data_IF_526396183612
#
_entry.id   IF_526396183612
#
_cell.length_a   1.000
_cell.length_b   1.000
_cell.length_c   1.000
_cell.angle_alpha   90.00
_cell.angle_beta   90.00
_cell.angle_gamma   90.00
#
_symmetry.space_group_name_H-M   'P 1'
#
loop_
_entity.id
_entity.type
_entity.pdbx_description
1 polymer ?
#
# COMPACT_ATOMS: atom_id res chain seq x y z
N UNK A 1 37.73 -5.03 -31.52
CA UNK A 1 36.19 -5.13 -32.90
C UNK A 1 35.53 -6.17 -32.34
N UNK A 2 36.06 -7.26 -32.14
CA UNK A 2 34.94 -8.74 -31.38
C UNK A 2 33.94 -7.97 -30.24
N UNK A 3 34.41 -7.28 -29.32
CA UNK A 3 33.75 -6.71 -28.12
C UNK A 3 32.54 -5.88 -28.33
N UNK A 4 33.29 -4.88 -29.26
CA UNK A 4 31.77 -4.06 -29.86
C UNK A 4 31.13 -4.76 -30.88
N UNK A 5 31.39 -5.81 -31.32
CA UNK A 5 30.72 -6.36 -32.49
C UNK A 5 29.59 -7.32 -31.88
N UNK A 6 29.98 -7.67 -30.67
CA UNK A 6 29.12 -8.24 -29.66
C UNK A 6 28.29 -7.57 -29.32
N UNK A 7 28.53 -6.43 -28.14
CA UNK A 7 27.92 -5.68 -27.90
C UNK A 7 26.57 -5.10 -28.48
N UNK A 8 26.81 -4.35 -29.46
CA UNK A 8 26.24 -4.16 -31.13
C UNK A 8 24.81 -5.58 -31.16
N UNK A 9 25.39 -6.62 -31.76
CA UNK A 9 24.62 -7.89 -31.43
C UNK A 9 23.57 -8.08 -29.92
N UNK A 10 23.95 -7.76 -28.91
CA UNK A 10 23.28 -8.09 -27.50
C UNK A 10 22.40 -6.87 -27.89
N UNK A 11 22.93 -5.83 -27.72
CA UNK A 11 22.50 -4.44 -27.94
C UNK A 11 20.70 -4.64 -28.43
N UNK A 12 20.77 -5.10 -29.98
CA UNK A 12 19.79 -5.66 -31.16
C UNK A 12 18.94 -6.36 -30.70
N UNK A 13 19.51 -7.33 -29.73
CA UNK A 13 18.69 -8.47 -30.19
C UNK A 13 18.76 -9.18 -28.73
N UNK A 14 19.50 -9.08 -27.65
CA UNK A 14 19.67 -9.28 -26.57
C UNK A 14 18.51 -8.88 -25.92
N UNK A 15 17.21 -9.68 -24.40
CA UNK A 15 16.58 -9.54 -23.72
C UNK A 15 17.36 -8.91 -22.44
N UNK A 16 17.06 -7.51 -22.28
CA UNK A 16 17.49 -7.23 -20.65
C UNK A 16 16.52 -7.00 -19.75
N UNK A 17 16.25 -7.08 -18.63
CA UNK A 17 15.39 -7.33 -17.72
C UNK A 17 15.36 -7.28 -16.15
N UNK A 18 14.75 -7.23 -15.22
CA UNK A 18 14.70 -7.28 -13.90
C UNK A 18 13.69 -8.33 -13.28
N UNK A 19 14.45 -9.86 -12.90
CA UNK A 19 13.68 -10.88 -12.17
C UNK A 19 13.72 -10.44 -11.03
N UNK A 20 12.76 -10.22 -10.12
CA UNK A 20 12.50 -10.08 -8.96
C UNK A 20 12.08 -11.62 -8.01
N UNK A 21 12.89 -12.04 -7.18
CA UNK A 21 12.74 -12.99 -6.70
C UNK A 21 12.87 -12.89 -5.10
N UNK A 22 11.84 -12.89 -3.89
CA UNK A 22 12.01 -12.70 -2.35
C UNK A 22 13.08 -14.21 -2.11
N UNK A 23 13.47 -13.99 -0.96
CA UNK A 23 13.73 -15.11 -0.07
C UNK A 23 12.73 -16.34 0.41
N UNK A 24 12.61 -17.50 0.05
CA UNK A 24 11.77 -18.64 -0.01
C UNK A 24 10.58 -18.60 -0.83
N UNK A 25 10.32 -17.16 -2.01
CA UNK A 25 9.85 -17.30 -2.92
C UNK A 25 10.42 -18.16 -4.39
N UNK A 26 9.17 -17.76 -4.98
CA UNK A 26 9.68 -18.84 -6.60
C UNK A 26 9.78 -17.54 -7.66
N UNK A 27 9.99 -17.59 -8.78
CA UNK A 27 9.92 -16.34 -9.76
C UNK A 27 10.25 -16.91 -11.21
N UNK A 28 9.47 -16.79 -12.24
CA UNK A 28 10.22 -16.68 -13.49
C UNK A 28 9.77 -15.93 -14.37
N UNK A 29 9.55 -14.72 -13.79
CA UNK A 29 8.67 -13.70 -14.79
C UNK A 29 9.65 -12.44 -14.90
N UNK A 30 10.29 -12.21 -15.79
CA UNK A 30 10.97 -10.81 -16.22
C UNK A 30 10.40 -9.58 -16.31
N UNK A 31 11.26 -8.27 -15.74
CA UNK A 31 10.24 -7.19 -16.12
C UNK A 31 11.33 -6.90 -16.71
N UNK A 32 10.40 -6.19 -18.33
CA UNK A 32 11.24 -5.33 -19.33
C UNK A 32 11.22 -4.14 -18.91
N UNK A 33 12.13 -2.91 -19.87
CA UNK A 33 12.43 -1.83 -19.68
C UNK A 33 11.71 -1.13 -20.25
N UNK A 34 11.21 -2.07 -21.65
CA UNK A 34 10.18 -1.15 -22.56
C UNK A 34 8.72 -1.00 -22.16
N UNK A 35 8.50 -0.48 -22.62
CA UNK A 35 6.84 0.33 -22.01
C UNK A 35 5.63 -0.64 -22.92
N UNK A 36 4.62 -1.16 -22.46
CA UNK A 36 4.11 -2.31 -23.70
C UNK A 36 2.39 -1.50 -22.99
N UNK A 37 1.61 -1.23 -24.39
CA UNK A 37 -0.16 -1.15 -24.03
C UNK A 37 -0.01 -3.12 -24.57
N UNK A 38 -1.47 -3.57 -23.98
CA UNK A 38 -1.18 -5.13 -24.37
C UNK A 38 -2.57 -4.89 -24.46
N UNK A 39 -3.40 -5.59 -25.50
CA UNK A 39 -4.60 -5.58 -26.23
C UNK A 39 -4.75 -7.12 -26.03
N UNK A 40 -5.69 -7.48 -25.07
CA UNK A 40 -6.45 -8.80 -25.13
C UNK A 40 -7.99 -8.79 -25.25
N UNK A 41 -8.38 -9.75 -26.08
CA UNK A 41 -9.31 -10.14 -25.94
C UNK A 41 -9.75 -11.57 -26.62
N UNK A 42 -10.76 -11.46 -26.93
CA UNK A 42 -12.00 -13.55 -27.72
C UNK A 42 -10.88 -13.54 -28.79
N UNK A 43 -10.83 -12.38 -29.56
CA UNK A 43 -10.48 -12.28 -31.02
C UNK A 43 -9.27 -11.66 -31.30
N UNK A 44 -8.17 -11.54 -30.60
CA UNK A 44 -6.89 -10.39 -30.35
C UNK A 44 -6.09 -10.66 -29.48
N UNK A 45 -4.81 -10.55 -29.57
CA UNK A 45 -3.62 -10.49 -28.88
C UNK A 45 -2.75 -9.76 -29.09
N UNK A 46 -2.49 -8.08 -28.94
CA UNK A 46 -1.46 -7.40 -29.73
C UNK A 46 -0.72 -7.18 -28.06
N UNK A 47 0.78 -6.44 -28.51
CA UNK A 47 1.47 -5.87 -28.34
C UNK A 47 1.79 -4.88 -28.96
N UNK A 48 1.54 -3.30 -28.52
CA UNK A 48 2.08 -2.13 -28.99
C UNK A 48 3.29 -1.77 -27.70
N UNK A 49 4.44 -1.36 -28.41
CA UNK A 49 5.53 -0.40 -27.78
C UNK A 49 5.85 0.41 -27.45
N UNK A 50 5.41 1.59 -26.95
CA UNK A 50 5.88 3.18 -26.72
C UNK A 50 7.37 3.53 -25.85
N UNK A 51 7.73 4.12 -26.54
CA UNK A 51 8.78 4.71 -26.09
C UNK A 51 8.60 5.42 -24.61
N UNK A 52 9.36 5.65 -23.63
CA UNK A 52 8.99 6.37 -22.44
C UNK A 52 10.14 7.59 -22.72
N UNK A 53 9.89 8.88 -22.99
CA UNK A 53 10.63 10.14 -23.50
C UNK A 53 10.62 11.17 -22.42
N UNK A 54 10.68 12.14 -22.37
CA UNK A 54 10.81 13.57 -21.31
C UNK A 54 9.81 14.27 -21.46
N UNK A 55 9.09 14.27 -22.58
CA UNK A 55 7.78 14.69 -23.08
C UNK A 55 6.60 13.86 -23.36
N UNK A 56 5.43 14.50 -23.43
CA UNK A 56 4.24 13.89 -23.78
C UNK A 56 4.06 13.56 -25.27
N UNK A 57 3.10 12.65 -25.53
CA UNK A 57 3.42 11.98 -26.93
C UNK A 57 1.77 12.46 -26.98
N UNK A 58 0.88 12.90 -28.10
CA UNK A 58 -0.01 12.95 -28.92
C UNK A 58 -0.17 11.97 -29.69
N UNK A 59 -1.71 11.97 -30.81
CA UNK A 59 -2.22 10.83 -31.19
C UNK A 59 -0.92 11.06 -32.36
N UNK A 60 -0.54 12.09 -33.11
CA UNK A 60 0.43 12.29 -34.33
C UNK A 60 1.71 11.62 -33.68
N UNK A 61 2.14 11.82 -32.82
CA UNK A 61 3.18 10.77 -32.52
C UNK A 61 3.05 9.19 -32.21
N UNK A 62 1.80 8.77 -31.68
CA UNK A 62 1.49 7.16 -31.78
C UNK A 62 0.79 6.83 -33.04
N UNK A 63 1.05 7.11 -34.06
CA UNK A 63 0.17 6.95 -35.49
C UNK A 63 0.61 5.51 -35.91
N UNK A 64 1.73 4.87 -35.93
CA UNK A 64 2.24 3.93 -35.90
C UNK A 64 1.68 2.64 -35.20
N UNK A 65 1.55 2.88 -33.66
CA UNK A 65 0.93 2.50 -33.17
C UNK A 65 -0.34 2.13 -32.95
N UNK A 66 -0.87 3.09 -33.45
CA UNK A 66 -2.72 3.09 -33.51
C UNK A 66 -2.80 2.18 -34.71
N UNK A 67 -1.98 2.62 -36.22
CA UNK A 67 -2.45 1.19 -37.20
C UNK A 67 -2.41 -0.25 -36.70
N UNK A 68 -1.89 -0.76 -35.92
CA UNK A 68 -1.44 -1.61 -35.39
C UNK A 68 -2.98 -2.20 -33.97
N UNK A 69 -3.19 -1.45 -33.71
CA UNK A 69 -4.24 -1.26 -33.15
C UNK A 69 -5.80 -0.52 -33.32
N UNK A 70 -5.98 -0.27 -34.83
CA UNK A 70 -6.83 -0.04 -35.57
C UNK A 70 -8.00 -0.86 -35.45
N UNK A 71 -9.47 -0.37 -35.57
CA UNK A 71 -10.50 -0.95 -35.23
C UNK A 71 -11.01 -1.72 -33.81
N UNK A 72 -9.82 -1.45 -33.02
CA UNK A 72 -10.35 -1.74 -31.47
C UNK A 72 -10.04 -0.47 -30.28
N UNK A 73 -9.29 0.10 -30.72
CA UNK A 73 -8.89 1.58 -29.70
C UNK A 73 -7.79 2.64 -30.46
N UNK A 74 -7.59 3.81 -29.88
CA UNK A 74 -6.80 4.86 -30.22
C UNK A 74 -6.04 5.16 -29.36
N UNK A 75 -4.78 5.12 -29.14
CA UNK A 75 -3.90 5.72 -28.55
C UNK A 75 -4.25 7.34 -28.33
N UNK A 76 -4.30 8.17 -27.38
CA UNK A 76 -5.08 9.47 -27.85
C UNK A 76 -3.21 10.41 -27.65
N UNK A 77 -3.08 10.27 -25.96
CA UNK A 77 -2.39 11.29 -25.24
C UNK A 77 -1.68 10.00 -24.70
N UNK A 78 0.14 10.45 -24.17
CA UNK A 78 0.54 9.39 -23.31
C UNK A 78 1.45 10.58 -22.79
N UNK A 79 1.48 10.22 -21.23
CA UNK A 79 2.21 11.76 -20.14
C UNK A 79 3.00 10.13 -19.56
N UNK A 80 4.29 10.76 -19.83
CA UNK A 80 5.09 9.88 -19.65
C UNK A 80 5.71 9.95 -17.94
N UNK A 81 5.42 10.70 -17.22
CA UNK A 81 5.80 11.37 -15.91
C UNK A 81 4.31 11.84 -14.74
N UNK A 82 3.13 10.80 -15.21
CA UNK A 82 2.11 11.61 -14.73
C UNK A 82 1.60 11.03 -13.12
N UNK A 83 0.43 12.43 -12.86
CA UNK A 83 -0.14 12.64 -11.51
C UNK A 83 -1.45 11.93 -12.15
N UNK A 84 -1.66 11.16 -11.42
CA UNK A 84 -3.35 10.66 -11.62
C UNK A 84 -4.40 11.64 -10.60
N UNK A 85 -4.93 12.18 -11.59
CA UNK A 85 -6.33 13.10 -10.45
C UNK A 85 -7.42 12.26 -10.63
N UNK A 86 -8.51 11.85 -10.07
CA UNK A 86 -9.80 11.61 -9.86
C UNK A 86 -10.29 12.83 -10.25
N UNK A 87 -11.31 12.95 -11.16
CA UNK A 87 -12.05 14.59 -10.82
C UNK A 87 -13.93 13.69 -11.03
N UNK A 88 -14.88 14.71 -10.82
CA UNK A 88 -16.34 14.40 -11.11
C UNK A 88 -16.82 15.49 -12.50
N UNK A 89 -16.93 14.97 -13.78
CA UNK A 89 -17.34 15.58 -14.30
C UNK A 89 -19.33 15.69 -14.75
N UNK A 90 -19.52 16.73 -14.83
CA UNK A 90 -21.10 16.54 -15.02
C UNK A 90 -21.77 16.28 -15.92
N UNK A 91 -22.52 15.32 -16.43
CA UNK A 91 -22.82 14.95 -17.21
C UNK A 91 -24.45 14.24 -17.50
N UNK A 92 -25.15 15.97 -17.74
CA UNK A 92 -26.97 15.74 -17.78
C UNK A 92 -27.36 14.62 -18.93
N UNK A 93 -27.79 13.01 -18.27
CA UNK A 93 -28.92 12.26 -19.18
C UNK A 93 -28.04 11.27 -19.19
N UNK A 94 -26.84 11.14 -18.69
CA UNK A 94 -26.45 9.96 -18.73
C UNK A 94 -27.01 8.78 -17.90
N UNK A 95 -27.42 7.58 -18.04
CA UNK A 95 -28.00 6.48 -17.33
C UNK A 95 -27.29 5.85 -16.15
N UNK A 96 -25.90 6.00 -16.21
CA UNK A 96 -24.66 5.70 -14.96
C UNK A 96 -24.38 6.85 -14.58
N UNK A 97 -24.87 8.40 -14.69
CA UNK A 97 -24.20 9.34 -13.73
C UNK A 97 -24.91 9.25 -12.84
N UNK A 98 -24.28 9.51 -11.22
CA UNK A 98 -25.00 9.17 -9.95
C UNK A 98 -24.60 10.73 -9.21
N UNK A 99 -24.88 10.56 -7.66
CA UNK A 99 -24.05 11.31 -6.89
C UNK A 99 -23.25 11.12 -6.82
N UNK A 100 -22.51 12.69 -6.36
CA UNK A 100 -21.02 12.77 -5.36
C UNK A 100 -20.76 13.38 -4.52
N UNK A 101 -19.80 13.31 -3.62
CA UNK A 101 -19.66 14.10 -2.26
C UNK A 101 -18.29 14.39 -2.38
N UNK A 102 -17.83 15.47 -2.43
CA UNK A 102 -16.17 15.85 -2.28
C UNK A 102 -16.11 15.91 -0.82
N UNK A 103 -15.26 15.28 -0.14
CA UNK A 103 -14.96 15.99 1.27
C UNK A 103 -13.43 16.20 1.56
N UNK A 104 -12.77 17.09 2.71
CA UNK A 104 -11.84 17.23 3.14
C UNK A 104 -11.71 16.48 4.50
N UNK A 105 -10.73 15.75 4.56
CA UNK A 105 -10.43 15.21 5.75
C UNK A 105 -9.26 15.68 6.84
N UNK A 106 -9.50 15.72 7.94
CA UNK A 106 -7.88 16.32 8.90
C UNK A 106 -7.86 15.88 10.10
N UNK A 107 -7.04 15.27 10.55
CA UNK A 107 -6.21 15.03 11.55
C UNK A 107 -5.17 16.03 11.99
N UNK A 108 -4.24 15.83 13.49
CA UNK A 108 -3.14 15.78 13.65
C UNK A 108 -1.98 15.26 12.56
N UNK A 109 -2.31 14.30 11.95
CA UNK A 109 -1.40 13.74 11.08
C UNK A 109 -1.48 13.35 10.29
N UNK A 110 -2.56 13.57 9.03
CA UNK A 110 -2.82 13.88 8.36
C UNK A 110 -3.85 14.91 7.74
N UNK A 111 -3.81 15.26 6.22
CA UNK A 111 -4.85 16.30 5.51
C UNK A 111 -4.91 15.39 4.11
N UNK A 112 -6.70 15.12 4.18
CA UNK A 112 -7.23 14.29 2.61
C UNK A 112 -7.80 14.76 1.81
N UNK A 113 -7.98 14.63 0.97
CA UNK A 113 -9.44 15.29 0.28
C UNK A 113 -9.70 14.41 -0.97
N UNK A 114 -10.83 14.05 -1.08
CA UNK A 114 -11.58 12.63 -1.82
C UNK A 114 -13.12 13.18 -2.08
N UNK A 115 -13.27 12.16 -2.91
CA UNK A 115 -14.43 11.90 -3.56
C UNK A 115 -15.11 10.95 -3.20
N UNK A 116 -16.23 10.84 -2.72
CA UNK A 116 -17.56 9.13 -2.94
C UNK A 116 -18.72 9.65 -3.95
N UNK A 117 -18.11 8.68 -4.79
CA UNK A 117 -19.64 8.54 -5.90
C UNK A 117 -20.63 7.22 -5.43
N UNK A 118 -21.88 7.67 -5.67
CA UNK A 118 -22.71 6.21 -5.45
C UNK A 118 -22.54 5.00 -5.92
N UNK A 119 -22.30 5.16 -7.38
CA UNK A 119 -22.29 3.77 -7.75
C UNK A 119 -20.65 3.51 -7.99
N UNK A 120 -19.56 3.91 -8.27
CA UNK A 120 -18.47 3.50 -8.63
C UNK A 120 -17.37 3.49 -7.16
N UNK A 121 -17.59 4.07 -6.44
CA UNK A 121 -16.54 4.44 -4.81
C UNK A 121 -17.80 4.88 -4.15
N UNK A 122 -18.95 4.03 -3.32
CA UNK A 122 -20.08 3.95 -2.49
C UNK A 122 -19.16 4.00 -1.09
N UNK A 123 -18.05 3.28 -0.91
CA UNK A 123 -17.70 2.57 0.33
C UNK A 123 -15.97 3.35 0.67
N UNK A 124 -15.63 4.36 1.17
CA UNK A 124 -14.32 4.49 1.25
C UNK A 124 -13.94 3.96 3.24
N UNK A 125 -13.03 3.71 3.14
CA UNK A 125 -11.69 3.26 4.76
C UNK A 125 -10.80 4.55 4.63
N UNK A 126 -10.84 4.84 5.67
CA UNK A 126 -9.98 6.17 6.19
C UNK A 126 -9.43 5.61 7.53
N UNK A 127 -8.05 5.51 7.23
CA UNK A 127 -7.79 4.95 9.71
C UNK A 127 -8.88 4.10 9.75
N UNK A 128 -9.49 4.56 11.29
CA UNK A 128 -10.60 3.46 11.61
C UNK A 128 -11.91 3.98 10.97
N UNK A 129 -12.26 5.11 10.24
CA UNK A 129 -13.43 5.53 9.84
C UNK A 129 -13.82 4.84 8.44
N UNK A 130 -15.35 4.13 8.23
CA UNK A 130 -15.68 3.68 6.94
C UNK A 130 -16.54 5.04 6.48
N UNK A 131 -16.38 5.31 5.59
CA UNK A 131 -16.86 6.44 4.93
C UNK A 131 -18.28 5.55 3.72
N UNK A 132 -19.24 6.35 3.77
CA UNK A 132 -20.32 6.21 2.83
C UNK A 132 -21.34 6.92 2.25
N UNK A 133 -21.46 6.69 1.02
CA UNK A 133 -22.66 7.86 0.88
C UNK A 133 -23.64 6.63 0.30
N UNK A 134 -25.18 7.48 0.82
CA UNK A 134 -26.49 6.84 0.99
C UNK A 134 -27.41 8.16 -0.38
N UNK A 135 -27.95 7.68 -0.82
CA UNK A 135 -29.20 8.48 -2.01
C UNK A 135 -30.48 8.07 -1.59
N UNK A 136 -30.80 9.15 -1.34
CA UNK A 136 -32.60 9.15 -1.26
C UNK A 136 -32.91 8.57 0.09
N UNK A 137 -33.83 8.03 0.41
CA UNK A 137 -34.32 7.42 1.92
C UNK A 137 -33.64 6.43 2.50
N UNK A 138 -32.84 6.88 3.45
CA UNK A 138 -32.22 5.94 4.70
C UNK A 138 -33.55 4.93 4.80
N UNK A 139 -33.07 3.80 4.64
CA UNK A 139 -33.79 2.46 4.93
C UNK A 139 -32.88 2.33 6.34
N UNK A 140 -33.80 2.39 7.78
CA UNK A 140 -33.63 2.33 8.53
C UNK A 140 -32.04 1.02 8.78
N UNK A 141 -30.87 1.22 9.18
CA UNK A 141 -29.94 -0.23 8.69
C UNK A 141 -30.75 -0.54 9.58
N UNK A 142 -30.94 -2.11 9.28
CA UNK A 142 -31.97 -3.28 10.08
C UNK A 142 -30.51 -3.48 10.74
N UNK A 143 -30.50 -3.39 12.05
CA UNK A 143 -29.38 -3.63 13.58
C UNK A 143 -28.76 -5.20 12.89
N UNK A 144 -27.77 -5.33 12.14
CA UNK A 144 -26.93 -6.67 11.39
C UNK A 144 -27.06 -7.48 13.07
N UNK A 145 -28.27 -8.02 13.38
CA UNK A 145 -28.29 -8.59 14.42
C UNK A 145 -27.36 -9.84 14.77
N UNK A 146 -26.12 -9.80 15.49
CA UNK A 146 -25.15 -10.05 15.53
C UNK A 146 -25.44 -11.66 15.33
N UNK A 147 -24.84 -12.17 14.28
CA UNK A 147 -25.09 -13.71 14.23
C UNK A 147 -25.16 -14.11 14.88
N UNK A 148 -26.02 -15.50 15.51
CA UNK A 148 -25.95 -16.15 16.47
C UNK A 148 -24.56 -16.71 16.50
N UNK A 149 -23.92 -16.09 17.84
CA UNK A 149 -22.66 -16.53 18.00
C UNK A 149 -22.28 -18.46 17.90
N UNK A 150 -21.84 -18.64 16.69
CA UNK A 150 -20.94 -19.57 16.24
C UNK A 150 -20.03 -20.01 17.33
N UNK A 151 -20.11 -21.15 18.00
CA UNK A 151 -19.69 -21.53 18.98
C UNK A 151 -17.98 -21.81 18.72
N UNK A 152 -17.00 -21.13 17.96
CA UNK A 152 -15.77 -21.21 17.54
C UNK A 152 -15.31 -22.46 18.92
N UNK A 153 -15.05 -23.35 18.35
CA UNK A 153 -14.56 -24.04 19.27
C UNK A 153 -12.74 -23.67 20.05
N UNK A 154 -13.17 -23.11 21.17
CA UNK A 154 -11.84 -22.39 21.89
C UNK A 154 -10.89 -23.85 21.35
N UNK A 155 -10.07 -24.25 20.52
CA UNK A 155 -8.55 -25.09 20.69
C UNK A 155 -7.88 -24.86 21.94
N UNK A 156 -7.63 -25.90 22.43
CA UNK A 156 -6.88 -26.06 23.76
C UNK A 156 -5.29 -25.17 23.48
N UNK A 157 -5.53 -24.33 24.33
CA UNK A 157 -4.04 -23.47 23.43
C UNK A 157 -2.33 -24.17 23.91
N UNK A 158 -2.40 -24.32 22.62
CA UNK A 158 -1.06 -25.01 22.35
C UNK A 158 0.02 -24.41 22.86
N UNK A 159 0.60 -25.88 23.82
CA UNK A 159 1.95 -25.32 24.97
C UNK A 159 3.18 -24.10 24.37
N UNK A 160 2.43 -22.69 24.86
CA UNK A 160 2.92 -21.46 24.52
C UNK A 160 4.42 -21.13 24.96
N UNK A 161 5.32 -21.37 23.95
CA UNK A 161 7.16 -20.59 24.91
C UNK A 161 6.64 -19.02 25.11
N UNK A 162 7.02 -19.14 26.72
CA UNK A 162 7.05 -17.68 27.22
C UNK A 162 7.84 -16.90 26.31
N UNK A 163 7.61 -15.82 26.58
CA UNK A 163 8.92 -14.89 26.48
C UNK A 163 10.02 -14.98 27.36
N UNK A 164 11.00 -15.42 27.09
CA UNK A 164 12.23 -16.11 27.63
C UNK A 164 12.24 -14.19 28.21
N UNK A 165 13.55 -14.30 29.46
CA UNK A 165 13.19 -13.24 30.28
C UNK A 165 14.87 -12.69 29.61
N UNK A 166 15.18 -12.88 28.45
CA UNK A 166 16.18 -12.20 28.08
C UNK A 166 16.20 -10.97 27.03
N UNK A 167 14.97 -11.05 26.65
CA UNK A 167 14.61 -9.26 25.66
C UNK A 167 14.54 -8.21 26.90
N UNK A 168 14.96 -7.38 26.05
CA UNK A 168 15.56 -5.77 26.61
C UNK A 168 14.56 -4.63 26.22
N UNK A 169 14.31 -3.35 26.52
CA UNK A 169 13.55 -2.40 26.12
C UNK A 169 14.69 -1.44 26.58
N UNK A 170 15.13 -1.14 25.50
CA UNK A 170 16.32 0.15 25.26
C UNK A 170 15.44 1.40 25.13
N UNK A 171 15.82 2.05 26.30
CA UNK A 171 15.43 3.58 26.33
C UNK A 171 16.69 4.51 26.07
N UNK A 172 16.02 5.29 25.10
CA UNK A 172 17.38 6.47 24.83
C UNK A 172 16.65 7.85 24.72
N UNK A 173 17.85 8.24 24.85
CA UNK A 173 17.74 9.82 24.29
C UNK A 173 17.21 10.40 22.84
N UNK A 174 15.93 10.95 23.16
CA UNK A 174 15.12 11.72 21.73
C UNK A 174 16.05 12.71 21.20
N UNK A 175 17.02 12.92 21.60
CA UNK A 175 17.80 14.21 21.29
C UNK A 175 19.07 13.82 20.66
N UNK A 176 19.90 12.55 21.25
CA UNK A 176 21.10 12.03 20.78
C UNK A 176 21.27 11.02 20.66
N UNK A 177 20.06 10.41 20.60
CA UNK A 177 19.51 8.52 20.40
C UNK A 177 20.99 7.45 21.43
N UNK A 178 21.15 8.23 22.32
CA UNK A 178 22.21 7.86 23.21
C UNK A 178 21.47 6.55 24.04
N UNK A 179 21.45 5.05 24.38
CA UNK A 179 20.94 4.60 25.17
C UNK A 179 21.22 5.06 26.82
N UNK A 180 20.29 5.74 27.29
CA UNK A 180 20.16 6.13 28.78
C UNK A 180 19.83 4.63 29.73
N UNK A 181 18.68 3.63 28.93
CA UNK A 181 18.84 2.85 30.01
C UNK A 181 18.13 1.73 29.33
N UNK A 182 18.60 -0.06 29.65
CA UNK A 182 18.17 -0.81 29.05
C UNK A 182 17.48 -1.69 30.16
N UNK A 183 16.61 -1.86 29.92
CA UNK A 183 15.45 -3.14 31.00
C UNK A 183 14.52 -3.74 30.56
N UNK A 184 14.94 -5.40 30.98
CA UNK A 184 14.18 -6.49 31.37
C UNK A 184 12.60 -6.45 31.77
N UNK A 185 11.82 -7.29 31.13
CA UNK A 185 10.28 -7.58 31.33
C UNK A 185 10.22 -7.68 32.92
N UNK A 186 11.57 -8.63 33.81
CA UNK A 186 12.06 -8.40 35.25
C UNK A 186 11.88 -7.26 35.69
N UNK A 187 12.23 -6.24 35.40
CA UNK A 187 12.55 -4.93 35.77
C UNK A 187 10.97 -4.22 35.93
N UNK A 188 10.26 -4.37 35.14
CA UNK A 188 9.28 -4.12 34.71
C UNK A 188 7.79 -4.23 36.03
N UNK A 189 8.27 -5.88 35.89
CA UNK A 189 7.39 -6.70 37.39
C UNK A 189 7.85 -5.78 38.22
N UNK A 190 9.33 -5.10 38.84
CA UNK A 190 9.32 -4.57 40.43
C UNK A 190 8.59 -3.27 40.50
N UNK A 191 8.02 -2.85 39.51
CA UNK A 191 7.21 -1.46 39.72
C UNK A 191 7.46 -0.41 38.56
N UNK A 192 6.78 0.56 38.43
CA UNK A 192 7.17 2.05 37.52
C UNK A 192 8.16 2.03 37.61
N UNK A 193 9.37 2.91 36.65
CA UNK A 193 10.62 2.68 37.00
C UNK A 193 10.55 4.34 36.22
N UNK A 194 11.24 5.58 36.97
CA UNK A 194 11.58 6.77 36.88
C UNK A 194 13.18 6.82 36.01
N UNK A 195 13.61 7.43 35.35
CA UNK A 195 13.94 7.96 34.32
C UNK A 195 14.31 9.22 33.69
N UNK A 196 15.13 9.77 33.76
CA UNK A 196 14.95 11.36 33.97
C UNK A 196 13.51 11.77 33.98
N UNK A 197 13.62 11.84 35.30
CA UNK A 197 11.66 12.60 35.90
C UNK A 197 10.84 11.73 34.59
N UNK A 198 10.45 10.83 33.92
CA UNK A 198 9.69 10.19 33.39
C UNK A 198 9.30 9.12 34.00
N UNK A 199 8.38 8.56 34.82
CA UNK A 199 7.78 7.50 35.05
C UNK A 199 7.29 6.72 34.22
N UNK A 200 7.75 5.22 33.67
CA UNK A 200 7.71 4.40 32.94
C UNK A 200 7.06 3.13 33.59
N UNK A 201 5.86 3.15 33.00
CA UNK A 201 5.39 1.22 33.65
C UNK A 201 4.74 0.67 32.99
N UNK A 202 4.72 -0.52 33.40
CA UNK A 202 4.41 -1.95 31.74
C UNK A 202 2.88 -1.96 32.18
N UNK A 203 2.23 -1.60 30.85
CA UNK A 203 0.77 -2.04 30.87
C UNK A 203 0.41 -3.64 30.87
N UNK A 204 0.94 -3.73 29.39
CA UNK A 204 0.51 -5.13 28.90
C UNK A 204 1.64 -5.35 28.02
N UNK A 205 1.57 -6.88 27.39
CA UNK A 205 2.46 -7.91 27.50
C UNK A 205 2.02 -8.66 26.28
N UNK A 206 2.48 -8.59 25.15
CA UNK A 206 1.63 -9.21 23.95
C UNK A 206 2.60 -10.20 23.93
N UNK A 207 2.56 -11.83 22.92
CA UNK A 207 3.46 -12.60 22.39
C UNK A 207 3.22 -12.62 20.59
N UNK A 208 1.75 -12.22 20.00
CA UNK A 208 1.25 -11.89 18.98
C UNK A 208 0.42 -10.84 18.75
N UNK A 209 0.79 -9.78 18.67
CA UNK A 209 0.55 -8.28 18.74
C UNK A 209 0.00 -7.52 17.68
N UNK A 210 -1.33 -8.06 17.37
CA UNK A 210 -2.40 -7.38 16.13
C UNK A 210 -3.19 -6.38 16.63
N UNK A 211 -3.04 -5.01 15.90
CA UNK A 211 -3.92 -4.18 16.23
C UNK A 211 -5.35 -4.48 15.86
N UNK A 212 -6.26 -4.75 16.79
CA UNK A 212 -7.78 -5.00 16.94
C UNK A 212 -8.42 -3.43 17.59
N UNK A 213 -9.63 -3.37 16.84
CA UNK A 213 -10.03 -2.01 17.60
C UNK A 213 -9.58 -1.01 18.10
N UNK A 214 -8.18 0.11 17.55
CA UNK A 214 -7.42 0.55 17.28
C UNK A 214 -6.47 0.37 19.20
N UNK A 215 -6.43 -1.10 19.26
CA UNK A 215 -5.86 -1.58 21.07
C UNK A 215 -4.97 -2.31 20.40
N UNK A 216 -4.38 -2.42 20.99
CA UNK A 216 -2.95 -3.75 20.84
C UNK A 216 -4.14 -4.98 21.39
N UNK A 217 -4.22 -5.80 20.95
CA UNK A 217 -4.72 -7.49 21.34
C UNK A 217 -3.79 -8.48 21.27
N UNK A 218 -3.75 -9.52 21.78
CA UNK A 218 -3.17 -10.66 21.91
C UNK A 218 -3.40 -11.29 20.71
N UNK A 219 -3.29 -11.99 19.58
CA UNK A 219 -3.80 -12.45 18.34
C UNK A 219 -3.83 -13.66 18.83
N UNK A 220 -4.58 -14.42 17.68
CA UNK A 220 -4.69 -15.76 18.12
C UNK A 220 -4.25 -17.09 17.18
N UNK A 221 -3.80 -16.29 15.89
CA UNK A 221 -2.54 -17.03 15.27
C UNK A 221 -1.63 -16.60 13.89
N UNK A 222 -0.56 -16.31 13.55
CA UNK A 222 0.10 -15.70 12.93
C UNK A 222 1.47 -15.97 13.21
N UNK A 223 2.57 -15.48 12.51
CA UNK A 223 4.44 -14.97 13.31
C UNK A 223 3.92 -14.64 14.43
N UNK A 224 4.90 -14.84 15.26
CA UNK A 224 4.94 -14.26 16.48
C UNK A 224 5.40 -12.75 16.22
N UNK A 225 4.58 -11.65 17.32
CA UNK A 225 5.34 -10.20 16.79
C UNK A 225 5.08 -9.60 17.92
N UNK A 226 5.86 -10.25 19.53
CA UNK A 226 6.18 -9.69 20.39
C UNK A 226 5.94 -8.23 20.60
N UNK A 227 4.82 -7.13 21.40
CA UNK A 227 4.99 -5.68 21.97
C UNK A 227 4.80 -5.77 23.71
N UNK A 228 5.34 -4.19 24.07
CA UNK A 228 5.05 -4.55 24.81
C UNK A 228 3.88 -2.67 25.05
N UNK A 229 3.01 -2.62 25.69
CA UNK A 229 2.20 -1.60 26.11
C UNK A 229 2.70 -0.49 27.26
N UNK A 230 3.68 0.24 27.28
CA UNK A 230 4.11 1.43 27.97
C UNK A 230 2.83 2.49 28.27
N UNK A 231 3.29 2.91 29.86
CA UNK A 231 2.42 4.25 29.97
C UNK A 231 3.49 4.90 30.80
N UNK A 232 3.96 6.10 30.44
CA UNK A 232 5.03 7.33 30.70
C UNK A 232 3.84 8.64 30.58
N UNK A 233 4.75 8.79 32.32
CA UNK A 233 3.81 9.78 33.32
C UNK A 233 5.25 10.91 33.23
N UNK A 234 5.01 12.27 33.04
CA UNK A 234 6.11 13.53 33.58
C UNK A 234 5.04 14.49 33.57
N UNK A 235 5.54 15.51 35.13
CA UNK A 235 5.13 16.45 35.15
C UNK A 235 3.72 16.57 35.26
N UNK A 236 2.76 15.36 35.67
CA UNK A 236 1.75 14.97 35.44
C UNK A 236 0.73 14.75 34.29
N UNK A 237 1.26 14.90 33.07
CA UNK A 237 1.43 14.62 32.37
C UNK A 237 1.63 13.05 31.68
N UNK A 238 0.24 12.39 31.13
CA UNK A 238 0.97 10.74 30.72
C UNK A 238 0.51 10.72 29.35
N UNK A 239 1.51 9.62 28.86
CA UNK A 239 1.18 9.37 27.68
C UNK A 239 1.53 7.70 27.05
N UNK A 240 0.68 7.19 26.08
CA UNK A 240 0.92 5.62 25.56
C UNK A 240 2.23 5.70 24.61
N UNK A 241 2.76 4.72 25.19
CA UNK A 241 4.15 4.20 24.11
C UNK A 241 3.61 2.86 23.85
N UNK A 242 3.62 2.07 22.33
CA UNK A 242 4.24 1.00 22.36
C UNK A 242 5.12 0.48 21.34
N UNK A 243 5.69 -0.63 21.80
CA UNK A 243 6.97 -1.21 21.06
C UNK A 243 7.04 -2.39 20.50
N UNK A 244 7.94 -2.59 19.42
CA UNK A 244 7.14 -3.91 18.80
C UNK A 244 8.27 -5.04 18.62
N UNK A 245 8.81 -5.96 19.27
CA UNK A 245 9.61 -6.88 18.76
C UNK A 245 10.45 -7.50 17.22
N UNK A 246 9.16 -7.33 16.38
CA UNK A 246 9.70 -7.70 15.10
C UNK A 246 9.53 -5.85 14.54
N UNK A 247 9.59 -5.11 14.74
CA UNK A 247 9.44 -3.82 14.47
C UNK A 247 10.38 -2.50 15.24
N UNK A 248 11.54 -2.82 16.08
CA UNK A 248 12.19 -2.13 16.81
C UNK A 248 11.89 -0.63 16.92
N UNK A 249 11.75 -0.24 16.00
CA UNK A 249 12.05 1.58 15.39
C UNK A 249 10.41 2.25 15.48
N UNK A 250 9.55 1.10 15.31
CA UNK A 250 8.23 1.27 15.56
C UNK A 250 8.19 2.15 16.93
N UNK A 251 7.37 3.78 16.98
CA UNK A 251 6.90 4.03 18.23
C UNK A 251 5.48 5.05 17.81
N UNK A 252 4.66 5.03 18.83
CA UNK A 252 3.88 6.07 18.34
C UNK A 252 4.28 7.50 18.50
N UNK A 253 5.49 7.88 19.59
CA UNK A 253 5.80 9.14 19.29
C UNK A 253 7.31 9.27 18.79
N UNK A 254 7.63 9.40 17.14
CA UNK A 254 8.62 9.03 16.15
C UNK A 254 9.84 10.27 16.84
N UNK A 255 9.35 10.79 17.54
CA UNK A 255 10.46 12.36 18.08
C UNK A 255 10.64 11.81 19.43
N UNK A 256 10.15 10.90 20.01
CA UNK A 256 10.24 10.52 21.22
C UNK A 256 9.17 11.29 22.16
N UNK A 257 8.92 10.44 23.43
CA UNK A 257 7.75 10.88 24.30
C UNK A 257 8.44 11.34 25.54
N UNK A 258 8.11 12.75 25.58
CA UNK A 258 9.03 13.19 27.03
C UNK A 258 10.66 13.13 26.92
N UNK A 259 11.50 13.47 25.75
CA UNK A 259 12.48 13.15 25.62
C UNK A 259 13.12 11.88 25.85
N UNK A 260 12.06 10.08 25.14
CA UNK A 260 12.88 9.39 25.47
C UNK A 260 12.03 8.59 24.24
N UNK A 261 12.99 7.40 23.83
CA UNK A 261 12.70 6.62 22.42
C UNK A 261 12.57 5.12 23.18
N UNK A 262 12.02 4.91 23.03
CA UNK A 262 11.94 2.95 23.15
C UNK A 262 11.74 2.15 22.09
N UNK A 263 12.78 1.22 22.28
CA UNK A 263 12.91 -0.02 21.27
C UNK A 263 12.86 -1.20 22.32
N UNK A 264 12.08 -2.16 21.68
CA UNK A 264 11.63 -3.45 22.25
C UNK A 264 13.19 -4.68 21.59
N UNK A 265 13.96 -5.24 22.01
CA UNK A 265 15.00 -5.96 21.47
C UNK A 265 14.28 -7.58 22.05
N UNK A 266 13.91 -8.28 20.80
CA UNK A 266 13.74 -9.88 21.18
C UNK A 266 14.73 -10.72 21.05
N UNK A 267 15.52 -11.16 21.64
CA UNK A 267 16.64 -12.26 21.29
C UNK A 267 16.15 -13.19 19.78
N UNK A 268 16.92 -13.18 18.69
CA UNK A 268 16.52 -14.17 17.71
C UNK A 268 15.23 -13.64 16.63
N UNK A 269 14.88 -12.25 17.21
CA UNK A 269 13.63 -11.85 16.03
C UNK A 269 14.31 -10.35 15.90
N UNK A 270 15.55 -10.19 15.85
CA UNK A 270 16.23 -9.14 14.71
C UNK A 270 15.37 -9.24 13.42
N UNK A 271 14.90 -8.33 12.91
CA UNK A 271 14.86 -7.97 11.35
C UNK A 271 16.49 -8.04 11.08
N UNK A 272 16.65 -8.97 10.36
CA UNK A 272 17.86 -8.97 9.61
C UNK A 272 17.77 -7.54 8.73
N UNK A 273 18.59 -6.31 9.55
CA UNK A 273 18.53 -5.24 8.76
C UNK A 273 18.60 -5.14 7.79
N UNK A 274 18.20 -5.26 6.51
CA UNK A 274 18.70 -4.46 5.48
C UNK A 274 18.40 -3.03 5.53
N UNK A 275 19.78 -2.31 5.66
CA UNK A 275 19.80 -1.33 5.98
C UNK A 275 18.40 0.10 4.98
N UNK A 276 17.58 0.15 5.66
CA UNK A 276 17.07 1.06 5.21
C UNK A 276 17.54 2.60 6.04
N UNK A 277 18.56 2.76 5.08
CA UNK A 277 18.72 4.25 5.24
C UNK A 277 17.97 5.36 3.96
N UNK A 278 16.89 5.64 4.60
CA UNK A 278 16.40 7.15 4.11
C UNK A 278 15.49 6.55 2.90
N UNK A 279 14.21 7.25 3.27
CA UNK A 279 12.71 7.56 2.80
C UNK A 279 12.51 6.80 1.50
N UNK A 280 11.47 5.78 1.79
CA UNK A 280 10.51 5.92 1.34
C UNK A 280 8.87 4.85 2.25
N UNK A 281 7.63 5.76 2.54
CA UNK A 281 6.55 5.03 3.34
C UNK A 281 5.90 3.94 2.60
N UNK A 282 6.60 2.84 2.13
CA UNK A 282 6.46 1.54 0.83
C UNK A 282 6.77 0.60 2.09
N UNK A 283 5.00 0.12 2.29
CA UNK A 283 5.40 -1.26 2.68
C UNK A 283 5.97 -2.31 2.16
N UNK A 284 6.93 -3.22 2.65
CA UNK A 284 7.98 -4.20 2.10
C UNK A 284 6.15 -5.00 1.31
N UNK A 285 6.90 -5.32 -0.05
CA UNK A 285 6.21 -6.26 -1.23
C UNK A 285 5.92 -7.96 -0.29
N UNK A 286 4.65 -7.93 0.17
CA UNK A 286 4.27 -9.33 1.09
C UNK A 286 3.02 -8.79 1.45
N UNK A 287 2.76 -7.91 2.30
CA UNK A 287 2.25 -7.07 2.61
C UNK A 287 0.44 -7.22 1.69
N UNK A 288 -0.11 -8.15 2.45
CA UNK A 288 -1.43 -7.98 1.68
C UNK A 288 -1.91 -6.86 2.25
N UNK A 289 -2.51 -5.72 0.87
CA UNK A 289 -3.34 -4.45 1.19
C UNK A 289 -4.31 -4.66 2.63
N UNK A 290 -4.28 -3.68 3.51
CA UNK A 290 -4.73 -3.59 4.51
C UNK A 290 -6.76 -3.41 4.21
N UNK A 291 -6.73 -3.31 3.06
CA UNK A 291 -8.36 -3.64 2.82
C UNK A 291 -8.50 -5.27 1.96
N UNK A 292 -8.82 -5.84 3.46
CA UNK A 292 -9.60 -6.77 3.42
C UNK A 292 -9.40 -8.25 4.09
N UNK A 293 -8.89 -8.59 5.10
CA UNK A 293 -8.56 -9.36 6.42
C UNK A 293 -8.67 -8.59 7.80
N UNK A 294 -9.35 -8.33 8.12
CA UNK A 294 -9.68 -7.91 9.61
C UNK A 294 -10.13 -9.07 10.20
N UNK A 295 -9.47 -10.05 11.12
CA UNK A 295 -10.85 -11.43 11.90
C UNK A 295 -11.43 -10.48 12.62
N UNK A 296 -12.56 -11.34 12.32
CA UNK A 296 -14.35 -10.77 12.54
C UNK A 296 -14.45 -10.41 14.31
N UNK A 297 -13.51 -10.40 14.99
CA UNK A 297 -13.80 -10.22 16.39
C UNK A 297 -14.23 -8.27 16.98
N UNK A 298 -15.27 -8.29 16.34
CA UNK A 298 -16.25 -7.40 17.75
C UNK A 298 -16.35 -6.03 17.19
N UNK A 299 -15.60 -5.30 16.75
CA UNK A 299 -15.41 -3.57 17.10
C UNK A 299 -15.89 -3.29 15.73
N UNK A 300 -17.57 -2.98 15.64
CA UNK A 300 -18.03 -2.20 14.83
C UNK A 300 -17.08 -0.76 13.87
N UNK A 301 -16.52 -1.28 12.87
CA UNK A 301 -16.31 0.38 12.84
C UNK A 301 -16.69 1.86 12.83
N UNK A 302 -16.14 2.66 13.21
CA UNK A 302 -16.92 3.70 13.21
C UNK A 302 -17.24 4.29 11.58
N UNK A 303 -18.57 4.60 11.35
CA UNK A 303 -19.13 5.21 10.24
C UNK A 303 -19.64 6.76 10.14
N UNK A 304 -18.99 6.64 8.75
CA UNK A 304 -19.22 8.45 8.60
C UNK A 304 -20.08 8.53 7.33
N UNK A 305 -21.50 8.52 7.55
CA UNK A 305 -22.47 8.43 6.24
C UNK A 305 -22.85 9.74 5.84
N UNK A 306 -22.52 9.72 4.61
CA UNK A 306 -23.12 10.97 4.03
C UNK A 306 -24.43 10.97 2.95
N UNK A 307 -25.80 10.95 3.76
CA UNK A 307 -27.18 11.13 3.19
C UNK A 307 -27.71 12.00 2.05
N UNK A 308 -27.52 11.77 0.71
CA UNK A 308 -27.45 12.88 -0.17
C UNK A 308 -29.08 13.23 -0.53
N UNK A 309 -30.12 13.41 -0.48
CA UNK A 309 -31.25 13.75 -0.79
C UNK A 309 -31.27 13.90 -2.50
N UNK A 310 -32.45 13.27 -2.72
CA UNK A 310 -32.64 13.53 -4.32
C UNK A 310 -32.93 15.03 -4.55
N UNK A 311 -33.18 15.51 -4.20
CA UNK A 311 -32.96 17.21 -4.37
C UNK A 311 -32.33 17.84 -3.14
N UNK A 312 -31.85 19.36 -3.76
CA UNK A 312 -31.15 20.02 -2.56
C UNK A 312 -29.99 19.93 -2.55
N UNK A 313 -29.08 21.38 -1.57
CA UNK A 313 -27.79 21.44 -1.96
C UNK A 313 -27.42 21.54 -0.76
N UNK A 314 -28.05 20.73 0.49
CA UNK A 314 -27.80 20.44 1.79
C UNK A 314 -27.83 18.76 1.77
N UNK A 315 -26.87 18.24 2.35
CA UNK A 315 -26.89 16.28 2.51
C UNK A 315 -27.32 16.48 4.19
N UNK A 316 -27.70 15.24 4.87
CA UNK A 316 -27.62 14.85 6.25
C UNK A 316 -26.34 14.28 6.28
N UNK A 317 -25.24 14.17 7.41
CA UNK A 317 -24.51 13.21 7.80
C UNK A 317 -24.89 12.85 9.11
N UNK A 318 -24.60 11.39 8.86
CA UNK A 318 -24.37 10.51 10.28
C UNK A 318 -23.49 10.34 10.40
N UNK A 319 -22.77 10.00 12.07
CA UNK A 319 -21.66 9.36 12.46
C UNK A 319 -22.07 8.14 13.40
N UNK A 320 -21.54 6.91 12.92
CA UNK A 320 -22.20 6.24 14.11
C UNK A 320 -20.81 5.72 14.34
N UNK A 321 -20.89 5.34 16.07
CA UNK A 321 -19.87 4.84 17.15
C UNK A 321 -19.92 3.61 17.46
N UNK A 322 -19.37 2.46 17.05
CA UNK A 322 -20.09 1.08 17.32
C UNK A 322 -21.07 0.82 17.36
N UNK A 323 -21.76 0.93 16.27
CA UNK A 323 -23.38 0.77 15.51
C UNK A 323 -23.50 1.80 16.35
N UNK A 324 -23.84 2.78 17.60
CA UNK A 324 -24.45 3.77 17.91
C UNK A 324 -24.37 5.12 16.96
N UNK A 325 -25.70 5.66 16.42
CA UNK A 325 -25.69 6.98 16.18
C UNK A 325 -25.07 7.88 17.08
N UNK A 326 -24.35 8.45 16.92
CA UNK A 326 -23.66 9.82 17.85
C UNK A 326 -23.58 11.42 17.71
N UNK A 327 -24.17 11.76 16.02
CA UNK A 327 -24.29 12.77 15.82
C UNK A 327 -25.18 12.64 14.28
N UNK A 328 -26.00 13.01 14.02
CA UNK A 328 -26.94 13.27 13.21
C UNK A 328 -27.10 15.02 12.68
N UNK A 329 -26.96 15.50 12.01
CA UNK A 329 -26.87 17.11 11.34
C UNK A 329 -26.97 16.76 9.61
N UNK A 330 -27.77 18.20 9.26
CA UNK A 330 -27.58 18.48 7.69
C UNK A 330 -26.72 19.43 7.82
N UNK A 331 -25.67 19.19 6.86
CA UNK A 331 -24.37 20.18 6.40
C UNK A 331 -24.62 20.15 4.95
N UNK A 332 -24.08 21.83 4.49
CA UNK A 332 -23.83 22.30 3.64
C UNK A 332 -22.70 22.01 2.71
N UNK A 333 -21.95 22.16 2.01
CA UNK A 333 -20.80 22.48 1.23
C UNK A 333 -20.06 23.86 2.03
N UNK A 334 -18.77 23.44 2.17
CA UNK A 334 -18.23 24.27 2.73
C UNK A 334 -18.16 24.27 4.60
N UNK A 335 -19.54 23.60 4.79
CA UNK A 335 -19.16 23.30 6.67
C UNK A 335 -18.42 22.60 6.64
N UNK A 336 -18.35 22.71 8.11
CA UNK A 336 -17.14 21.61 8.92
C UNK A 336 -17.76 21.28 10.18
N UNK A 337 -17.11 20.10 10.39
CA UNK A 337 -17.60 19.49 11.41
C UNK A 337 -16.27 18.81 12.38
N UNK A 338 -16.27 18.67 13.70
CA UNK A 338 -15.67 17.90 14.40
C UNK A 338 -16.36 16.40 14.86
N UNK A 339 -15.69 15.48 14.28
CA UNK A 339 -15.54 13.87 14.62
C UNK A 339 -15.80 13.75 16.25
N UNK A 340 -16.67 12.92 16.96
CA UNK A 340 -16.55 12.73 18.22
C UNK A 340 -15.56 11.30 18.20
N UNK A 341 -14.42 11.24 17.42
CA UNK A 341 -13.63 10.31 17.78
C UNK A 341 -12.38 11.12 16.95
N UNK A 342 -11.16 10.97 17.80
CA UNK A 342 -10.12 10.99 17.15
C UNK A 342 -9.36 12.75 16.93
N UNK A 343 -10.08 13.61 17.37
CA UNK A 343 -10.05 15.06 17.00
C UNK A 343 -9.81 15.47 15.67
N UNK A 344 -10.87 14.61 14.73
CA UNK A 344 -10.84 14.84 13.14
C UNK A 344 -11.60 15.74 12.99
N UNK A 345 -11.07 16.49 12.17
CA UNK A 345 -12.07 17.24 11.04
C UNK A 345 -12.76 16.92 9.84
N UNK A 346 -14.26 17.40 9.36
CA UNK A 346 -14.54 16.71 8.31
C UNK A 346 -15.32 17.75 7.34
N UNK A 347 -14.75 18.36 6.69
CA UNK A 347 -15.23 19.53 5.71
C UNK A 347 -16.11 18.91 4.43
N UNK A 348 -17.31 19.26 4.00
CA UNK A 348 -18.19 19.19 2.96
C UNK A 348 -17.24 20.12 2.35
N UNK A 349 -16.80 19.41 1.28
CA UNK A 349 -16.63 20.31 -0.19
C UNK A 349 -17.20 20.55 -0.98
N UNK A 350 -18.24 19.16 -1.88
CA UNK A 350 -18.76 19.68 -2.51
C UNK A 350 -19.74 18.45 -2.87
N UNK A 351 -20.89 18.79 -3.53
CA UNK A 351 -22.05 18.14 -3.98
C UNK A 351 -22.56 17.87 -4.75
N UNK A 352 -22.12 17.24 -6.06
CA UNK A 352 -22.55 17.25 -7.40
C UNK A 352 -23.65 15.77 -7.94
N UNK A 353 -24.48 16.03 -8.75
CA UNK A 353 -25.56 15.39 -9.28
C UNK A 353 -25.08 15.25 -10.46
N UNK A 354 -25.88 13.88 -10.86
CA UNK A 354 -25.58 13.69 -12.80
C UNK A 354 -24.22 13.85 -13.27
N UNK A 355 -23.07 13.20 -12.18
CA UNK A 355 -21.66 12.95 -12.35
C UNK A 355 -21.42 11.24 -12.72
N UNK A 356 -20.13 11.61 -13.54
CA UNK A 356 -19.22 10.62 -13.48
C UNK A 356 -18.09 11.09 -12.92
N UNK A 357 -17.24 10.12 -12.67
CA UNK A 357 -16.35 9.65 -12.07
C UNK A 357 -14.99 10.17 -13.87
N UNK A 358 -14.00 10.94 -13.63
CA UNK A 358 -13.03 11.02 -15.07
C UNK A 358 -11.76 11.12 -14.30
N UNK A 359 -11.04 9.91 -14.45
CA UNK A 359 -9.50 10.32 -14.43
C UNK A 359 -8.59 11.26 -15.45
N UNK A 360 -8.22 11.76 -14.64
CA UNK A 360 -7.36 13.04 -15.34
C UNK A 360 -5.34 12.61 -15.10
N UNK A 361 -4.84 12.76 -16.20
CA UNK A 361 -3.42 12.89 -15.94
C UNK A 361 -2.78 14.39 -16.40
N UNK A 362 -1.83 14.60 -15.51
CA UNK A 362 -1.39 15.77 -15.36
C UNK A 362 -0.02 15.46 -15.79
N UNK A 363 1.18 15.93 -16.32
CA UNK A 363 2.45 15.78 -16.23
C UNK A 363 3.23 16.00 -14.16
N UNK A 364 4.01 15.13 -13.93
CA UNK A 364 3.88 15.42 -12.84
C UNK A 364 5.49 16.14 -12.18
N UNK A 365 6.01 16.92 -11.80
CA UNK A 365 6.98 17.54 -11.60
C UNK A 365 8.16 16.64 -11.06
N UNK A 366 9.23 16.87 -12.06
CA UNK A 366 10.20 15.78 -11.48
C UNK A 366 10.97 16.36 -9.97
N UNK A 367 11.30 15.81 -9.33
CA UNK A 367 11.91 16.23 -8.03
C UNK A 367 13.32 15.19 -7.86
N UNK A 368 14.44 16.05 -7.81
CA UNK A 368 15.45 15.14 -7.63
C UNK A 368 15.77 14.16 -6.78
N UNK A 369 16.36 13.42 -6.90
CA UNK A 369 16.39 12.27 -5.79
C UNK A 369 15.06 11.33 -5.15
N UNK A 370 13.92 12.00 -5.63
CA UNK A 370 12.44 11.03 -5.62
C UNK A 370 12.63 10.20 -6.65
N UNK A 371 11.42 9.07 -6.74
CA UNK A 371 11.33 7.92 -7.83
C UNK A 371 10.72 8.27 -8.67
N UNK A 372 10.76 8.47 -9.64
CA UNK A 372 10.44 8.98 -11.20
C UNK A 372 8.86 8.68 -11.18
N UNK A 373 7.67 9.31 -11.32
CA UNK A 373 6.36 9.21 -11.35
C UNK A 373 5.80 8.93 -12.68
N UNK A 374 4.68 7.75 -12.25
CA UNK A 374 4.71 6.32 -13.26
C UNK A 374 3.95 7.29 -14.62
N UNK A 375 3.83 6.50 -15.42
CA UNK A 375 3.29 7.22 -16.81
C UNK A 375 1.23 7.12 -16.86
N UNK A 376 1.17 7.80 -17.77
CA UNK A 376 -0.59 7.64 -17.58
C UNK A 376 -0.64 7.87 -19.33
N UNK A 377 -1.49 6.45 -19.72
CA UNK A 377 -2.08 6.76 -21.29
C UNK A 377 -3.46 6.60 -21.55
N UNK A 378 -4.02 7.69 -22.40
CA UNK A 378 -4.82 7.96 -22.57
C UNK A 378 -5.69 7.15 -23.79
N UNK A 379 -6.82 6.51 -23.48
CA UNK A 379 -7.32 5.27 -24.82
C UNK A 379 -8.52 6.14 -24.88
N UNK A 380 -8.91 5.78 -26.33
CA UNK A 380 -10.49 5.75 -26.89
C UNK A 380 -10.93 4.52 -27.28
N UNK A 381 -11.93 4.09 -27.15
CA UNK A 381 -12.61 2.38 -27.72
C UNK A 381 -12.89 2.83 -28.91
N UNK A 382 -13.33 1.45 -30.07
CA UNK A 382 -13.59 2.37 -31.21
C UNK A 382 -15.11 2.32 -31.16
N UNK A 383 -15.44 3.21 -31.88
CA UNK A 383 -16.72 3.56 -32.20
C UNK A 383 -17.30 4.56 -31.04
N UNK A 384 -15.91 5.01 -30.03
CA UNK A 384 -15.95 5.92 -29.29
C UNK A 384 -15.50 7.61 -29.36
N UNK A 385 -16.20 8.67 -29.44
CA UNK A 385 -15.22 9.45 -29.18
C UNK A 385 -14.70 9.77 -28.52
N UNK A 386 -13.88 10.80 -28.16
CA UNK A 386 -12.50 11.83 -26.80
C UNK A 386 -13.99 12.09 -25.58
N UNK A 387 -15.36 11.66 -25.52
CA UNK A 387 -15.85 12.08 -24.52
C UNK A 387 -15.92 10.67 -23.76
N UNK A 388 -15.65 9.48 -24.10
CA UNK A 388 -15.23 8.08 -23.99
C UNK A 388 -13.85 7.75 -23.53
N UNK A 389 -13.26 8.47 -23.76
CA UNK A 389 -12.18 8.10 -23.46
C UNK A 389 -11.35 8.01 -22.66
N UNK A 390 -10.47 6.92 -21.86
CA UNK A 390 -10.08 6.24 -20.95
C UNK A 390 -8.42 6.66 -20.68
N UNK A 391 -8.20 7.28 -19.21
CA UNK A 391 -6.96 7.13 -18.93
C UNK A 391 -6.41 5.81 -18.12
N UNK A 392 -5.30 5.31 -18.55
CA UNK A 392 -4.66 4.11 -17.79
C UNK A 392 -3.51 4.28 -17.07
N UNK A 393 -2.80 4.37 -15.99
CA UNK A 393 -1.92 4.78 -14.96
C UNK A 393 -0.90 3.79 -15.62
N UNK A 394 0.66 3.85 -15.87
CA UNK A 394 1.33 2.51 -15.45
C UNK A 394 1.05 1.35 -14.64
N UNK A 395 0.99 -0.07 -15.07
CA UNK A 395 0.74 -0.91 -14.24
C UNK A 395 -0.89 -1.32 -14.07
N UNK A 396 -1.83 -0.53 -14.77
CA UNK A 396 -2.79 -0.94 -14.41
C UNK A 396 -3.02 -1.51 -16.00
N UNK A 397 -5.07 -2.30 -15.51
CA UNK A 397 -5.43 -2.93 -16.58
C UNK A 397 -7.02 -2.20 -16.68
N UNK A 398 -7.67 -1.91 -17.55
CA UNK A 398 -8.84 -1.49 -17.89
C UNK A 398 -9.60 -2.72 -18.75
N UNK A 399 -11.01 -3.05 -18.28
CA UNK A 399 -12.17 -3.43 -19.06
C UNK A 399 -12.57 -3.34 -20.03
N UNK A 400 -12.76 -3.21 -20.91
CA UNK A 400 -13.36 -2.99 -21.85
C UNK A 400 -14.67 -3.65 -22.72
N UNK A 401 -15.55 -3.18 -23.11
CA UNK A 401 -16.43 -3.67 -24.18
C UNK A 401 -17.00 -2.49 -25.40
N UNK A 402 -16.33 -3.58 -26.68
CA UNK A 402 -16.17 -3.01 -27.82
C UNK A 402 -17.11 -3.70 -28.85
N UNK A 403 -17.72 -3.46 -29.77
CA UNK A 403 -18.64 -4.06 -29.56
C UNK A 403 -19.49 -5.34 -29.47
N UNK A 404 -20.03 -5.57 -27.99
CA UNK A 404 -20.37 -6.42 -27.75
C UNK A 404 -19.30 -7.14 -27.25
N UNK A 405 -18.03 -7.21 -27.36
CA UNK A 405 -16.72 -8.09 -27.21
C UNK A 405 -15.96 -7.22 -26.05
N UNK A 406 -15.56 -8.12 -24.81
CA UNK A 406 -14.84 -8.08 -23.88
C UNK A 406 -13.25 -8.25 -24.85
N UNK A 407 -12.86 -6.99 -24.07
CA UNK A 407 -11.35 -6.64 -24.45
C UNK A 407 -10.63 -6.23 -22.40
N UNK A 408 -9.26 -6.36 -22.49
CA UNK A 408 -8.84 -5.82 -21.26
C UNK A 408 -7.12 -5.78 -21.60
N UNK A 409 -7.27 -4.02 -21.20
CA UNK A 409 -6.34 -3.19 -22.00
C UNK A 409 -5.72 -2.69 -20.52
N UNK A 410 -3.80 -3.55 -21.01
CA UNK A 410 -2.72 -3.25 -20.01
C UNK A 410 -2.11 -2.41 -20.12
N UNK A 411 -1.85 -1.42 -19.70
CA UNK A 411 -0.58 -0.31 -20.24
C UNK A 411 0.90 -0.34 -18.81
N UNK A 412 1.45 -1.22 -19.29
CA UNK A 412 2.81 -0.91 -17.86
C UNK A 412 4.27 -1.63 -19.01
N UNK A 413 5.34 -2.14 -17.94
CA UNK A 413 6.53 -2.68 -18.37
C UNK A 413 6.29 -3.90 -18.97
N UNK A 414 6.80 -4.76 -20.39
CA UNK A 414 6.52 -6.04 -20.72
C UNK A 414 7.16 -6.56 -19.73
N UNK A 415 6.51 -8.27 -19.89
CA UNK A 415 7.46 -9.12 -19.05
C UNK A 415 7.47 -10.23 -20.37
N UNK A 416 8.21 -10.90 -19.52
CA UNK A 416 8.90 -11.69 -20.43
C UNK A 416 9.10 -13.45 -19.59
N UNK A 417 8.40 -14.32 -20.02
CA UNK A 417 8.33 -15.76 -18.90
C UNK A 417 9.61 -16.68 -19.23
N UNK A 418 10.42 -16.52 -17.98
CA UNK A 418 12.07 -17.70 -18.42
C UNK A 418 10.83 -19.07 -18.77
N UNK A 419 11.76 -20.22 -19.18
CA UNK A 419 11.21 -21.62 -19.70
C UNK A 419 11.81 -22.07 -18.06
N UNK A 420 12.11 -21.68 -16.69
CA UNK A 420 12.67 -22.42 -15.88
C UNK A 420 11.66 -21.22 -14.54
N UNK A 421 11.94 -21.83 -13.48
CA UNK A 421 12.01 -20.63 -12.30
C UNK A 421 13.00 -20.93 -11.63
N UNK A 422 12.96 -19.85 -10.77
CA UNK A 422 14.04 -19.51 -9.62
C UNK A 422 13.69 -19.58 -8.64
N UNK A 423 14.10 -20.43 -7.13
CA UNK A 423 13.21 -19.96 -5.95
C UNK A 423 14.46 -19.38 -5.55
N UNK A 424 14.42 -18.49 -4.67
CA UNK A 424 15.74 -17.80 -3.35
C UNK A 424 15.49 -18.56 -2.48
N UNK A 425 16.46 -19.26 -2.01
CA UNK A 425 17.07 -19.86 -0.98
C UNK A 425 17.08 -19.46 0.14
N UNK A 426 18.15 -18.46 0.07
CA UNK A 426 19.19 -17.49 0.71
C UNK A 426 19.48 -16.61 -0.05
N UNK A 427 19.88 -15.46 0.89
CA UNK A 427 20.50 -14.23 -0.04
C UNK A 427 21.60 -13.69 1.27
N UNK A 428 22.90 -13.61 0.90
CA UNK A 428 23.81 -13.11 1.96
C UNK A 428 24.58 -12.13 1.35
N UNK A 429 24.70 -11.23 2.07
CA UNK A 429 25.50 -10.28 2.01
C UNK A 429 26.91 -10.32 3.28
N UNK A 430 27.89 -10.65 2.41
CA UNK A 430 29.38 -10.33 3.44
C UNK A 430 29.71 -8.99 3.42
N UNK A 431 30.51 -8.19 4.44
CA UNK A 431 30.71 -7.24 4.90
C UNK A 431 31.55 -6.81 5.25
N UNK A 432 32.54 -5.63 5.05
CA UNK A 432 34.01 -5.39 5.12
C UNK A 432 33.95 -5.55 6.81
N UNK A 433 35.58 -6.38 7.13
CA UNK A 433 35.89 -6.21 8.09
C UNK A 433 35.79 -4.54 9.09
N UNK A 434 35.11 -4.35 9.82
CA UNK A 434 34.73 -3.07 10.54
C UNK A 434 34.00 -1.84 9.25
N UNK A 435 33.34 -2.51 8.87
CA UNK A 435 32.58 -1.58 8.12
C UNK A 435 31.42 -1.97 7.79
N UNK A 436 30.28 -1.34 7.38
CA UNK A 436 29.07 -1.80 7.24
C UNK A 436 28.61 -1.97 5.56
N UNK A 437 29.64 -1.42 4.67
CA UNK A 437 30.32 -2.25 3.13
C UNK A 437 30.24 -2.96 2.47
N UNK A 438 29.08 -3.12 1.85
CA UNK A 438 29.08 -5.00 1.52
C UNK A 438 30.24 -5.13 0.53
N UNK A 439 31.13 -5.91 1.01
CA UNK A 439 31.86 -6.61 0.11
C UNK A 439 31.71 -7.88 -1.05
N UNK A 440 30.64 -8.25 -0.45
CA UNK A 440 30.35 -9.42 -1.70
C UNK A 440 28.59 -9.88 -1.34
N UNK A 441 27.97 -9.94 -2.34
CA UNK A 441 26.44 -10.66 -2.13
C UNK A 441 26.47 -11.98 -3.32
N UNK A 442 26.03 -12.51 -2.11
CA UNK A 442 25.63 -13.91 -3.01
C UNK A 442 23.96 -14.67 -3.12
N UNK A 443 23.78 -15.15 -3.93
CA UNK A 443 22.49 -15.32 -4.02
C UNK A 443 21.97 -17.14 -4.29
N UNK A 444 21.82 -17.49 -2.96
CA UNK A 444 22.02 -19.44 -3.37
C UNK A 444 20.36 -19.81 -3.84
N UNK A 445 19.94 -19.97 -4.97
CA UNK A 445 19.07 -20.05 -5.52
C UNK A 445 18.77 -21.73 -5.92
N UNK A 446 17.62 -22.42 -6.19
CA UNK A 446 17.17 -23.21 -6.69
C UNK A 446 16.71 -23.26 -8.05
N UNK A 447 16.64 -24.00 -9.10
CA UNK A 447 15.73 -23.85 -10.03
C UNK A 447 14.71 -25.43 -10.11
N UNK A 448 13.20 -24.78 -9.81
CA UNK A 448 11.98 -26.15 -10.69
C UNK A 448 12.45 -27.14 -11.03
N UNK A 449 12.11 -27.99 -10.28
CA UNK A 449 12.37 -29.22 -10.31
C UNK A 449 13.98 -29.97 -9.95
N UNK A 450 14.86 -28.90 -9.94
CA UNK A 450 16.00 -29.58 -9.59
C UNK A 450 16.42 -29.82 -8.21
N UNK A 451 17.00 -30.42 -7.00
CA UNK A 451 17.54 -30.64 -5.89
C UNK A 451 18.69 -30.24 -5.32
N UNK A 452 19.41 -29.40 -6.81
CA UNK A 452 20.45 -28.71 -6.66
C UNK A 452 20.33 -27.35 -6.19
N UNK A 453 21.27 -26.84 -5.27
CA UNK A 453 21.36 -25.47 -5.12
C UNK A 453 22.44 -24.63 -5.33
N UNK A 454 22.34 -23.50 -7.21
CA UNK A 454 23.31 -23.03 -7.32
C UNK A 454 23.58 -21.61 -6.48
N UNK A 455 24.81 -21.12 -6.97
CA UNK A 455 24.96 -19.62 -6.23
C UNK A 455 25.34 -18.73 -7.39
N UNK A 456 24.49 -17.56 -7.42
CA UNK A 456 24.96 -16.05 -8.18
C UNK A 456 25.74 -15.33 -7.38
N UNK A 457 26.78 -15.17 -7.58
CA UNK A 457 27.71 -14.03 -7.51
C UNK A 457 28.17 -13.10 -8.25
N UNK A 458 28.41 -11.35 -7.48
CA UNK A 458 28.98 -10.62 -8.74
C UNK A 458 29.58 -11.13 -9.99
N UNK A 459 30.23 -12.17 -9.49
CA UNK A 459 31.27 -12.37 -10.62
C UNK A 459 31.02 -13.95 -11.19
N UNK A 460 30.49 -14.89 -10.73
CA UNK A 460 29.63 -15.79 -11.13
C UNK A 460 28.40 -15.90 -11.63
N UNK A 461 27.80 -15.07 -12.57
CA UNK A 461 26.79 -15.13 -13.01
C UNK A 461 26.00 -16.49 -13.31
N UNK A 462 24.54 -16.93 -13.31
CA UNK A 462 24.02 -18.41 -13.88
C UNK A 462 23.86 -18.23 -15.08
N UNK A 463 24.13 -19.38 -15.60
CA UNK A 463 23.93 -19.02 -17.56
C UNK A 463 23.35 -20.68 -17.41
N UNK A 464 21.75 -20.36 -17.98
CA UNK A 464 20.92 -21.52 -18.41
C UNK A 464 20.14 -21.28 -19.31
N UNK A 465 20.18 -22.27 -20.17
CA UNK A 465 18.96 -22.31 -21.39
C UNK A 465 18.65 -20.69 -21.99
N UNK A 466 20.02 -20.59 -22.18
CA UNK A 466 20.18 -18.92 -23.27
C UNK A 466 20.32 -17.82 -22.31
N UNK A 467 20.14 -17.74 -21.53
CA UNK A 467 20.01 -17.08 -20.16
C UNK A 467 21.34 -16.68 -19.37
N UNK A 468 21.79 -15.41 -19.09
CA UNK A 468 22.49 -15.25 -18.52
C UNK A 468 21.36 -14.33 -16.81
N UNK A 469 21.90 -14.70 -15.55
CA UNK A 469 21.25 -14.00 -14.69
C UNK A 469 22.67 -13.82 -13.24
N UNK A 470 22.39 -12.01 -13.99
CA UNK A 470 23.23 -11.76 -12.62
C UNK A 470 22.38 -10.89 -11.19
N UNK A 471 23.06 -10.90 -10.11
CA UNK A 471 22.93 -10.94 -9.25
C UNK A 471 23.20 -9.30 -9.10
N UNK A 472 22.32 -8.01 -8.58
CA UNK A 472 21.77 -6.59 -8.82
C UNK A 472 21.24 -6.18 -7.45
#
# INVERSE_FOLDING_TARGET
MTLLAGSFVTGKWGIDGNLRVVEGSEGSHVVLPNLVVEVAGEDIYRKVYLTKGLSPLDINDMNSQNEMLRGRLRLNKFVPFARMDSGMKEEPGRVDAGVAVGFLMKSPFFQVSEWLHEKEKPVQRMGPALLRIVTGEVQPIQAIKPSAKAKVARSKPANRKKIDGTSKVLIRSATNGEVVKALTLKDFKKGPINIKGVEVSLVNVFQRAVVSENRLAEGDGGKENPALELRLTSEGKASREVVYGLFPQFSLHPNGAFGLRFEYQVPGQGIETESVADESNVLPEGHVPLAGQISEASSQPNIIEFIVPTEGERLELRLLKNGEEVLRREVAAGETLETPWMGMSLTIGSIKRNVVSVDHAEEAPLIEKEPLPLGALQIIPAGKGLEGALWIQEGESRELTIDDKFYRVRFGADTFRLPFSLRLQKFVKTDYPGSSMAQEYESHVQVAGSPETLVISMNEPLKRDGFTLYQS
#
